data_IF_458716189582
#
_entry.id   IF_458716189582
#
_cell.length_a   1.000
_cell.length_b   1.000
_cell.length_c   1.000
_cell.angle_alpha   90.00
_cell.angle_beta   90.00
_cell.angle_gamma   90.00
#
_symmetry.space_group_name_H-M   'P 1'
#
loop_
_entity.id
_entity.type
_entity.pdbx_description
1 polymer ?
#
# COMPACT_ATOMS: atom_id res chain seq x y z
N UNK A 1 12.55 6.75 -18.22
CA UNK A 1 13.58 6.25 -17.27
C UNK A 1 13.20 5.40 -16.30
N UNK A 2 13.62 3.70 -16.19
CA UNK A 2 13.31 3.09 -14.99
C UNK A 2 13.53 4.01 -13.51
N UNK A 3 12.76 4.11 -12.32
CA UNK A 3 12.83 4.74 -11.11
C UNK A 3 13.57 2.99 -9.98
N UNK A 4 14.19 3.86 -9.17
CA UNK A 4 15.02 2.92 -8.71
C UNK A 4 14.07 3.49 -7.06
N UNK A 5 13.94 4.20 -7.12
CA UNK A 5 12.94 5.13 -5.71
C UNK A 5 11.40 4.58 -5.44
N UNK A 6 10.97 4.84 -4.53
CA UNK A 6 9.43 4.72 -4.43
C UNK A 6 8.62 5.63 -5.19
N UNK A 7 7.61 4.63 -6.06
CA UNK A 7 6.97 5.38 -6.69
C UNK A 7 6.09 6.45 -6.12
N UNK A 8 6.21 7.95 -6.63
CA UNK A 8 5.14 8.61 -6.51
C UNK A 8 3.97 8.98 -6.48
N UNK A 9 3.30 7.93 -6.99
CA UNK A 9 2.11 7.42 -6.43
C UNK A 9 1.69 6.79 -4.90
N UNK A 10 2.46 6.10 -4.66
CA UNK A 10 2.95 5.03 -3.73
C UNK A 10 2.99 6.00 -2.25
N UNK A 11 3.76 6.86 -2.35
CA UNK A 11 3.75 7.98 -1.34
C UNK A 11 2.35 9.16 -1.32
N UNK A 12 2.10 9.44 -2.17
CA UNK A 12 0.85 10.76 -2.53
C UNK A 12 -0.76 9.70 -1.96
N UNK A 13 -0.72 7.84 -2.40
CA UNK A 13 -1.74 7.16 -1.88
C UNK A 13 -1.42 6.97 -0.52
N UNK A 14 -0.60 6.45 -0.09
CA UNK A 14 -0.48 6.36 1.47
C UNK A 14 -0.63 7.79 2.67
N UNK A 15 -0.20 8.96 2.40
CA UNK A 15 -0.19 9.88 2.80
C UNK A 15 -1.70 9.79 3.02
N UNK A 16 -2.39 10.11 1.84
CA UNK A 16 -3.78 10.87 1.28
C UNK A 16 -4.99 9.78 1.87
N UNK A 17 -4.50 8.20 1.86
CA UNK A 17 -5.78 7.48 2.78
C UNK A 17 -5.76 7.21 4.40
N UNK A 18 -4.09 7.61 4.49
CA UNK A 18 -4.21 7.34 5.91
C UNK A 18 -5.11 8.35 7.27
N UNK A 19 -5.07 9.49 6.58
CA UNK A 19 -6.94 10.21 7.52
C UNK A 19 -7.87 9.47 7.74
N UNK A 20 -8.77 8.79 6.24
CA UNK A 20 -9.55 8.35 5.78
C UNK A 20 -9.96 6.65 6.50
N UNK A 21 -8.70 6.58 6.57
CA UNK A 21 -8.59 5.25 7.43
C UNK A 21 -8.50 5.34 8.26
N UNK A 22 -8.05 5.88 9.55
CA UNK A 22 -7.58 6.41 11.03
C UNK A 22 -9.53 6.68 11.49
N UNK A 23 -10.10 7.71 10.26
CA UNK A 23 -11.46 8.13 11.15
C UNK A 23 -11.97 7.16 10.57
N UNK A 24 -12.36 6.25 9.77
CA UNK A 24 -12.95 4.93 9.62
C UNK A 24 -12.68 3.80 10.74
N UNK A 25 -11.35 4.02 11.09
CA UNK A 25 -11.43 3.09 12.38
C UNK A 25 -11.89 3.08 13.37
N UNK A 26 -11.71 4.82 13.77
CA UNK A 26 -12.30 5.48 14.90
C UNK A 26 -14.12 5.16 14.76
N UNK A 27 -14.32 5.45 13.89
CA UNK A 27 -16.04 5.23 13.21
C UNK A 27 -15.79 3.62 13.95
N UNK A 28 -15.44 2.81 13.14
CA UNK A 28 -15.94 1.09 13.50
C UNK A 28 -15.72 0.76 14.62
N UNK A 29 -14.41 1.40 15.83
CA UNK A 29 -14.22 1.27 17.12
C UNK A 29 -15.01 1.43 18.30
N UNK A 30 -15.66 2.45 17.67
CA UNK A 30 -17.11 3.56 18.30
C UNK A 30 -18.17 2.73 18.41
N UNK A 31 -18.15 2.09 17.86
CA UNK A 31 -20.12 1.63 16.99
C UNK A 31 -20.59 1.63 18.66
N UNK A 32 -21.92 1.76 18.01
CA UNK A 32 -22.81 1.16 18.97
C UNK A 32 -22.99 -0.40 19.57
N UNK A 33 -23.46 -0.73 20.26
CA UNK A 33 -23.71 -2.28 21.04
C UNK A 33 -25.27 -2.98 20.15
N UNK A 34 -25.74 -2.33 19.63
CA UNK A 34 -27.21 -2.66 19.65
C UNK A 34 -27.52 -1.67 18.16
N UNK A 35 -28.42 -2.11 17.32
CA UNK A 35 -29.04 -1.06 16.37
C UNK A 35 -29.87 -0.42 16.79
N UNK A 36 -30.58 -0.39 17.89
CA UNK A 36 -31.37 0.75 18.20
C UNK A 36 -31.00 2.03 18.78
N UNK A 37 -29.47 1.94 19.26
CA UNK A 37 -28.99 3.23 19.93
C UNK A 37 -27.96 3.48 18.70
N UNK A 38 -28.30 4.70 18.42
CA UNK A 38 -27.61 6.42 17.62
C UNK A 38 -25.88 5.69 17.93
N UNK A 39 -24.86 6.03 16.99
CA UNK A 39 -23.98 6.22 16.56
C UNK A 39 -23.55 6.94 17.39
N UNK A 40 -22.30 6.79 18.42
CA UNK A 40 -21.58 7.91 19.35
C UNK A 40 -21.46 9.29 18.93
N UNK A 41 -20.71 8.92 17.15
CA UNK A 41 -20.21 9.83 16.53
C UNK A 41 -21.40 10.55 15.34
N UNK A 42 -22.54 10.54 15.67
CA UNK A 42 -23.38 10.68 14.64
C UNK A 42 -23.34 12.09 14.29
N UNK A 43 -23.09 13.12 15.38
CA UNK A 43 -23.63 14.38 14.89
C UNK A 43 -22.13 15.03 15.10
N UNK A 44 -21.08 13.99 14.93
CA UNK A 44 -19.51 14.80 14.64
C UNK A 44 -19.08 14.73 13.28
N UNK A 45 -18.47 15.99 12.36
CA UNK A 45 -17.95 16.25 11.34
C UNK A 45 -16.62 15.53 11.87
N UNK A 46 -16.12 14.47 10.73
CA UNK A 46 -16.97 14.03 9.71
C UNK A 46 -17.64 13.03 9.63
N UNK A 47 -17.69 12.24 10.99
CA UNK A 47 -18.47 11.17 10.99
C UNK A 47 -19.73 10.81 10.71
N UNK A 48 -20.36 12.16 10.47
CA UNK A 48 -21.53 11.86 9.67
C UNK A 48 -21.87 11.82 8.42
N UNK A 49 -21.06 11.50 7.47
CA UNK A 49 -20.68 10.79 6.51
C UNK A 49 -20.63 8.92 6.48
N UNK A 50 -19.78 8.58 7.46
CA UNK A 50 -19.91 6.99 7.81
C UNK A 50 -20.94 6.87 8.06
N UNK A 51 -21.91 7.63 8.97
CA UNK A 51 -23.18 7.12 9.60
C UNK A 51 -24.47 6.87 7.95
N UNK A 52 -23.95 7.83 7.24
CA UNK A 52 -24.85 7.85 5.82
C UNK A 52 -24.19 6.72 5.41
N UNK A 53 -22.81 6.52 5.22
CA UNK A 53 -22.39 4.87 4.66
C UNK A 53 -22.70 3.96 5.12
N UNK A 54 -23.14 3.84 6.70
CA UNK A 54 -23.53 2.98 7.39
C UNK A 54 -24.93 2.19 7.50
N UNK A 55 -25.42 3.34 6.79
CA UNK A 55 -27.27 2.73 5.87
C UNK A 55 -27.19 2.04 4.72
N UNK A 56 -25.72 1.95 3.84
CA UNK A 56 -25.60 1.42 3.10
C UNK A 56 -24.70 -0.08 2.99
N UNK A 57 -23.99 -0.14 4.02
CA UNK A 57 -23.18 -1.24 4.42
C UNK A 57 -23.32 -1.44 6.16
N UNK A 58 -24.33 -2.52 6.37
CA UNK A 58 -24.49 -2.05 7.39
C UNK A 58 -23.48 -3.23 8.53
N UNK A 59 -22.73 -3.52 8.16
CA UNK A 59 -21.34 -3.77 8.81
C UNK A 59 -20.50 -2.58 9.85
N UNK A 60 -21.17 -1.32 9.64
CA UNK A 60 -20.59 -0.14 10.07
C UNK A 60 -21.42 0.44 10.83
N UNK A 61 -23.14 -0.37 11.28
CA UNK A 61 -23.67 0.00 12.10
C UNK A 61 -23.53 -0.57 13.37
N UNK A 62 -24.10 -1.38 13.80
CA UNK A 62 -24.02 -2.30 15.24
C UNK A 62 -22.71 -2.69 15.16
N UNK A 63 -22.44 -2.91 16.44
CA UNK A 63 -21.21 -3.85 16.58
C UNK A 63 -21.81 -5.19 16.55
N UNK A 64 -22.82 -5.57 16.13
CA UNK A 64 -22.38 -7.47 15.89
C UNK A 64 -21.88 -8.04 14.66
N UNK A 65 -20.63 -7.57 14.41
CA UNK A 65 -20.23 -8.07 13.60
C UNK A 65 -18.36 -8.37 13.93
N UNK A 66 -17.74 -8.99 14.25
CA UNK A 66 -16.41 -8.86 14.67
C UNK A 66 -15.63 -8.87 13.52
N UNK A 67 -16.32 -9.35 12.37
CA UNK A 67 -14.56 -9.09 11.20
C UNK A 67 -14.57 -7.77 10.67
N UNK A 68 -15.38 -6.76 10.69
CA UNK A 68 -15.26 -5.32 10.51
C UNK A 68 -14.43 -4.89 11.76
N UNK A 69 -14.75 -5.69 12.78
CA UNK A 69 -13.44 -4.69 13.90
C UNK A 69 -11.81 -5.10 13.48
N UNK A 70 -11.91 -6.34 13.68
CA UNK A 70 -10.49 -6.72 12.93
C UNK A 70 -9.97 -6.20 11.69
N UNK A 71 -11.01 -6.14 10.72
CA UNK A 71 -10.55 -5.60 9.53
C UNK A 71 -10.02 -3.89 9.92
N UNK A 72 -10.81 -3.24 10.73
CA UNK A 72 -10.33 -1.73 10.66
C UNK A 72 -8.75 -1.90 11.69
N UNK A 73 -8.02 -3.01 12.56
CA UNK A 73 -7.27 -3.02 12.65
C UNK A 73 -6.11 -3.36 12.18
N UNK A 74 -6.58 -4.09 11.18
CA UNK A 74 -5.48 -4.23 9.97
C UNK A 74 -5.27 -3.27 8.75
N UNK A 75 -6.29 -2.40 8.96
CA UNK A 75 -6.27 -1.57 8.30
C UNK A 75 -5.05 -0.45 9.07
N UNK A 76 -5.34 -0.06 10.41
CA UNK A 76 -4.68 0.59 11.06
C UNK A 76 -3.03 0.12 10.96
N UNK A 77 -2.57 -1.22 11.27
CA UNK A 77 -1.15 -1.72 10.55
C UNK A 77 -1.14 -1.46 9.73
N UNK A 78 -1.69 -1.52 8.47
CA UNK A 78 -1.08 -1.20 7.19
C UNK A 78 -0.65 0.55 6.45
N UNK A 79 -1.68 1.71 7.93
CA UNK A 79 -1.30 2.90 7.65
C UNK A 79 0.37 3.35 8.35
N UNK A 80 0.34 2.52 9.56
CA UNK A 80 1.94 2.80 10.41
C UNK A 80 3.11 2.22 9.40
N UNK A 81 2.83 1.03 8.14
CA UNK A 81 3.69 0.23 7.55
C UNK A 81 3.99 1.33 6.46
N UNK A 82 2.13 1.87 5.77
CA UNK A 82 3.15 2.91 4.90
C UNK A 82 3.51 4.31 4.62
N UNK A 83 2.88 4.60 5.95
CA UNK A 83 3.81 5.80 6.93
C UNK A 83 5.37 5.13 6.73
N UNK A 84 5.79 4.35 7.37
CA UNK A 84 6.94 3.92 7.44
C UNK A 84 7.61 3.83 6.09
N UNK A 85 6.91 3.24 4.93
CA UNK A 85 7.40 3.01 3.71
C UNK A 85 7.87 4.56 2.86
N UNK A 86 6.69 5.32 3.62
CA UNK A 86 7.32 6.85 3.12
C UNK A 86 8.09 7.49 3.95
N UNK A 87 8.43 7.30 5.15
CA UNK A 87 9.58 7.47 5.88
C UNK A 87 10.96 7.03 5.61
N UNK A 88 11.31 6.14 5.23
CA UNK A 88 12.45 5.30 4.51
C UNK A 88 12.75 5.58 3.06
N UNK A 89 11.54 6.25 2.31
CA UNK A 89 11.90 6.71 1.12
C UNK A 89 12.38 8.51 1.31
N UNK A 90 11.88 8.96 2.31
CA UNK A 90 12.52 10.46 2.67
C UNK A 90 14.02 10.30 3.13
N UNK A 91 14.41 9.22 4.44
CA UNK A 91 15.60 8.79 4.50
C UNK A 91 16.45 8.23 3.80
N UNK A 92 15.70 8.17 2.08
CA UNK A 92 16.80 7.86 0.94
C UNK A 92 17.07 6.76 1.33
N UNK A 93 16.16 5.51 1.74
CA UNK A 93 16.40 4.10 2.02
C UNK A 93 15.42 3.53 1.15
N UNK A 94 15.62 3.48 -0.22
CA UNK A 94 14.90 3.24 -0.93
C UNK A 94 14.85 1.48 -1.30
N UNK A 95 15.17 0.85 -1.34
CA UNK A 95 15.14 -0.66 -1.27
C UNK A 95 13.83 -1.11 0.19
N UNK A 96 14.25 -0.48 1.50
CA UNK A 96 13.23 -0.65 2.01
C UNK A 96 12.00 0.06 1.98
N UNK A 97 11.99 0.85 1.72
CA UNK A 97 10.72 1.67 0.95
C UNK A 97 9.65 0.97 -0.17
N UNK A 98 10.39 0.35 -1.21
CA UNK A 98 9.80 -0.49 -2.00
C UNK A 98 9.24 -1.82 -1.66
N UNK A 99 9.79 -2.44 -0.67
CA UNK A 99 9.89 -3.54 -0.19
C UNK A 99 8.20 -3.81 0.63
N UNK A 100 8.49 -2.53 1.72
CA UNK A 100 7.28 -2.35 2.28
C UNK A 100 6.14 -1.77 1.54
N UNK A 101 6.33 -1.18 0.52
CA UNK A 101 5.26 -0.67 -0.45
C UNK A 101 4.64 -1.60 -1.07
N UNK A 102 5.56 -3.06 -1.20
CA UNK A 102 5.01 -4.11 -1.67
C UNK A 102 4.23 -4.89 -0.57
N UNK A 103 4.62 -4.92 0.65
CA UNK A 103 3.80 -5.84 1.74
C UNK A 103 2.52 -5.10 1.81
N UNK A 104 2.56 -3.30 2.06
CA UNK A 104 0.96 -2.81 2.14
C UNK A 104 0.51 -2.76 1.19
N UNK A 105 0.70 -2.88 0.01
CA UNK A 105 -0.13 -2.75 -1.19
C UNK A 105 -0.58 -4.48 -1.28
N UNK A 106 0.02 -5.22 -1.34
CA UNK A 106 -0.96 -6.93 -1.16
C UNK A 106 -1.46 -7.14 0.02
N UNK A 107 -1.50 -6.61 1.21
CA UNK A 107 -2.16 -6.72 2.12
C UNK A 107 -3.46 -6.03 2.00
N UNK A 108 -3.46 -4.76 1.60
CA UNK A 108 -5.16 -3.82 1.01
C UNK A 108 -5.15 -4.81 -0.07
N UNK A 109 -4.93 -5.56 -0.99
CA UNK A 109 -5.71 -5.67 -2.28
C UNK A 109 -6.17 -7.48 -1.53
N UNK A 110 -5.30 -8.33 -0.62
CA UNK A 110 -5.68 -9.66 -0.21
C UNK A 110 -7.27 -9.07 1.02
N UNK A 111 -6.49 -8.46 1.93
CA UNK A 111 -7.90 -7.63 2.71
C UNK A 111 -9.25 -7.16 1.86
N UNK A 112 -8.93 -6.75 1.00
CA UNK A 112 -10.38 -6.10 -0.02
C UNK A 112 -10.84 -7.45 -0.61
N UNK A 113 -10.26 -8.00 -0.95
CA UNK A 113 -10.80 -9.49 -1.60
C UNK A 113 -11.64 -9.99 -0.28
N UNK A 114 -10.75 -10.30 0.46
CA UNK A 114 -11.22 -11.04 1.88
C UNK A 114 -12.78 -10.69 2.39
N UNK A 115 -12.85 -9.18 1.84
CA UNK A 115 -14.02 -8.47 2.45
C UNK A 115 -15.16 -8.73 1.31
N UNK A 116 -14.89 -9.29 0.10
CA UNK A 116 -15.82 -9.37 -1.19
C UNK A 116 -16.41 -10.71 -0.96
N UNK A 117 -15.55 -11.61 -0.40
CA UNK A 117 -15.89 -12.72 -0.42
C UNK A 117 -16.54 -13.26 0.89
N UNK A 118 -16.41 -12.26 2.23
CA UNK A 118 -17.42 -12.61 2.74
C UNK A 118 -18.53 -11.93 2.62
N UNK A 119 -18.74 -11.09 2.02
CA UNK A 119 -19.70 -10.87 1.91
C UNK A 119 -21.09 -11.45 0.79
N UNK A 120 -20.25 -12.27 -0.34
CA UNK A 120 -20.71 -12.94 -1.06
C UNK A 120 -21.16 -14.62 -0.33
N UNK A 121 -20.24 -14.90 0.94
CA UNK A 121 -20.39 -15.71 1.40
C UNK A 121 -21.75 -15.49 2.26
N UNK A 122 -21.38 -14.51 2.96
CA UNK A 122 -22.93 -14.31 3.54
C UNK A 122 -24.56 -13.59 3.28
N UNK A 123 -24.61 -13.60 2.18
CA UNK A 123 -24.99 -14.03 0.72
C UNK A 123 -25.82 -12.49 0.96
N UNK A 124 -24.99 -11.58 0.57
CA UNK A 124 -25.14 -10.05 1.55
C UNK A 124 -26.15 -9.46 2.39
N UNK A 125 -25.45 -10.55 3.88
CA UNK A 125 -26.25 -9.97 4.75
C UNK A 125 -26.54 -8.36 5.50
N UNK A 126 -25.54 -7.49 4.82
CA UNK A 126 -25.45 -6.39 5.38
C UNK A 126 -25.50 -5.37 3.96
N UNK A 127 -25.80 -5.51 2.69
CA UNK A 127 -25.66 -5.03 1.59
C UNK A 127 -26.66 -5.31 0.61
N UNK A 128 -27.23 -6.58 0.94
CA UNK A 128 -28.29 -6.50 -0.20
C UNK A 128 -29.80 -6.03 -0.19
N UNK A 129 -29.81 -5.44 1.25
CA UNK A 129 -30.99 -4.13 0.82
C UNK A 129 -31.13 -2.75 0.36
N UNK A 130 -29.44 -2.87 -0.24
CA UNK A 130 -29.49 -1.63 -0.81
C UNK A 130 -30.07 -1.87 -2.37
N UNK A 131 -30.46 -0.74 -3.51
CA UNK A 131 -30.63 -0.67 -4.46
C UNK A 131 -29.62 -1.18 -5.68
N UNK A 132 -29.44 -1.51 -6.85
CA UNK A 132 -28.34 -1.79 -6.98
C UNK A 132 -27.55 -0.57 -8.01
N UNK A 133 -28.30 0.68 -8.09
CA UNK A 133 -27.92 1.71 -8.26
C UNK A 133 -26.68 2.00 -6.94
N UNK A 134 -27.43 1.73 -5.73
CA UNK A 134 -26.76 2.59 -4.77
C UNK A 134 -25.54 1.29 -4.50
N UNK A 135 -25.70 0.25 -4.99
CA UNK A 135 -24.62 -0.92 -4.61
C UNK A 135 -23.50 -0.54 -5.51
N UNK A 136 -23.87 0.06 -6.51
CA UNK A 136 -22.55 0.25 -7.78
C UNK A 136 -21.60 1.90 -7.48
N UNK A 137 -22.55 2.59 -6.71
CA UNK A 137 -21.97 3.59 -6.17
C UNK A 137 -21.37 3.26 -4.84
N UNK A 138 -22.04 3.37 -4.00
CA UNK A 138 -21.27 3.09 -2.69
C UNK A 138 -20.63 2.07 -2.35
N UNK A 139 -21.18 0.65 -2.91
CA UNK A 139 -20.18 -0.41 -2.33
C UNK A 139 -18.83 -0.99 -3.64
N UNK A 140 -19.18 -0.50 -4.73
CA UNK A 140 -18.55 -1.00 -5.63
C UNK A 140 -17.53 -0.17 -6.31
N UNK A 141 -17.97 1.55 -6.37
CA UNK A 141 -17.07 2.37 -6.39
C UNK A 141 -15.59 2.35 -5.62
N UNK A 142 -16.21 2.65 -4.16
CA UNK A 142 -15.13 2.29 -3.13
C UNK A 142 -13.95 1.08 -3.31
N UNK A 143 -14.63 -0.02 -3.31
CA UNK A 143 -13.81 -1.22 -3.69
C UNK A 143 -12.87 -1.22 -4.57
N UNK A 144 -13.57 -0.89 -5.96
CA UNK A 144 -12.65 -0.57 -7.51
C UNK A 144 -11.21 0.21 -6.96
N UNK A 145 -11.53 1.56 -6.21
CA UNK A 145 -10.28 2.08 -5.79
C UNK A 145 -9.32 1.55 -4.87
N UNK A 146 -9.81 0.82 -3.79
CA UNK A 146 -8.79 -0.35 -2.98
C UNK A 146 -8.41 -1.01 -4.04
N UNK A 147 -8.89 -1.85 -4.85
CA UNK A 147 -8.46 -2.66 -6.40
C UNK A 147 -7.05 -1.94 -6.92
N UNK A 148 -7.74 -1.20 -7.51
CA UNK A 148 -6.48 -0.77 -8.68
C UNK A 148 -5.67 0.39 -8.53
N UNK A 149 -6.01 1.04 -7.32
CA UNK A 149 -4.71 1.89 -6.86
C UNK A 149 -3.44 0.93 -6.30
N UNK A 150 -3.78 -0.29 -5.33
CA UNK A 150 -2.77 -1.16 -4.60
C UNK A 150 -2.12 -1.99 -5.89
N UNK A 151 -2.66 -2.41 -6.95
CA UNK A 151 -2.23 -3.05 -7.98
C UNK A 151 -1.40 -2.29 -8.64
N UNK A 152 -1.70 -1.24 -9.23
CA UNK A 152 -0.91 -0.39 -9.71
C UNK A 152 0.80 0.26 -8.93
N UNK A 153 0.29 0.43 -7.68
CA UNK A 153 1.41 0.67 -6.65
C UNK A 153 2.06 -0.76 -6.73
N UNK A 154 1.74 -1.74 -6.31
CA UNK A 154 2.38 -3.38 -6.01
C UNK A 154 3.37 -3.30 -8.08
N UNK A 155 2.98 -3.38 -8.68
CA UNK A 155 3.05 -3.26 -10.12
C UNK A 155 4.26 -2.30 -10.75
N UNK A 156 3.97 -1.13 -10.18
CA UNK A 156 5.28 0.05 -10.25
C UNK A 156 6.59 -0.23 -9.27
N UNK A 157 6.26 -1.36 -8.38
CA UNK A 157 7.37 -1.07 -7.12
C UNK A 157 8.29 -2.86 -7.40
N UNK A 158 7.06 -3.63 -8.35
CA UNK A 158 7.97 -4.54 -8.88
C UNK A 158 8.85 -4.31 -9.83
N UNK A 159 8.95 -3.71 -10.78
CA UNK A 159 9.79 -3.03 -11.67
C UNK A 159 10.54 -2.01 -11.15
N UNK A 160 10.07 -1.38 -10.12
CA UNK A 160 12.16 -0.65 -9.37
C UNK A 160 12.53 -1.48 -8.77
N UNK A 161 12.05 -2.68 -8.26
CA UNK A 161 12.92 -3.67 -7.67
C UNK A 161 13.78 -4.77 -8.24
N UNK A 162 13.15 -4.74 -9.89
CA UNK A 162 13.90 -5.61 -11.07
C UNK A 162 14.88 -4.46 -11.52
N UNK A 163 14.44 -2.84 -12.03
CA UNK A 163 16.07 -2.17 -12.23
C UNK A 163 16.92 -2.11 -11.02
N UNK A 164 16.47 -2.47 -9.85
CA UNK A 164 17.76 -1.99 -8.99
C UNK A 164 18.35 -3.16 -9.13
N UNK A 165 17.71 -4.56 -9.13
CA UNK A 165 18.89 -5.46 -9.15
C UNK A 165 19.61 -5.88 -10.34
N UNK A 166 19.26 -5.64 -11.27
CA UNK A 166 19.83 -5.78 -12.93
C UNK A 166 20.72 -4.65 -12.51
N UNK A 167 20.88 -3.51 -11.98
CA UNK A 167 22.13 -2.02 -11.80
C UNK A 167 22.76 -3.10 -10.93
N UNK A 168 22.28 -3.47 -10.02
CA UNK A 168 23.12 -4.01 -8.63
C UNK A 168 24.29 -5.45 -9.16
N UNK A 169 23.49 -6.15 -10.37
CA UNK A 169 24.62 -7.09 -10.92
C UNK A 169 25.34 -6.94 -11.47
N UNK A 170 25.27 -5.32 -12.27
CA UNK A 170 26.12 -5.07 -13.58
C UNK A 170 27.41 -4.55 -12.94
N UNK A 171 27.59 -3.76 -11.56
CA UNK A 171 28.36 -2.79 -10.87
C UNK A 171 29.37 -3.73 -10.39
N UNK A 172 29.40 -5.04 -9.73
CA UNK A 172 30.90 -5.70 -9.60
C UNK A 172 31.54 -5.80 -11.09
N UNK A 173 30.63 -6.43 -11.98
CA UNK A 173 31.07 -6.57 -13.26
C UNK A 173 32.52 -5.68 -13.74
N UNK A 174 31.54 -4.21 -13.62
CA UNK A 174 32.48 -3.36 -14.42
C UNK A 174 33.15 -3.04 -13.81
N UNK A 175 33.48 -2.86 -11.78
CA UNK A 175 34.47 -2.57 -11.39
C UNK A 175 35.82 -3.43 -11.53
N UNK A 176 35.19 -4.75 -11.72
CA UNK A 176 36.57 -6.02 -12.01
C UNK A 176 37.28 -5.75 -13.26
N UNK A 177 36.05 -5.71 -14.06
CA UNK A 177 37.03 -4.57 -15.68
C UNK A 177 38.12 -3.52 -15.24
N UNK A 178 37.26 -3.12 -14.97
CA UNK A 178 38.00 -1.42 -14.85
C UNK A 178 39.83 -1.43 -13.78
N UNK A 179 39.58 -2.40 -12.64
CA UNK A 179 40.60 -3.17 -12.02
C UNK A 179 41.77 -3.59 -13.28
N UNK A 180 41.32 -4.73 -13.93
CA UNK A 180 42.07 -5.16 -15.14
C UNK A 180 42.51 -4.35 -15.79
N UNK A 181 42.30 -3.28 -16.49
CA UNK A 181 42.75 -2.34 -17.51
C UNK A 181 43.30 -1.40 -16.68
N UNK A 182 43.34 -1.21 -15.25
CA UNK A 182 44.30 -0.31 -14.83
C UNK A 182 45.92 -1.33 -14.77
N UNK A 183 45.72 -2.13 -14.17
CA UNK A 183 46.67 -2.83 -14.00
C UNK A 183 47.45 -3.48 -15.34
N UNK A 184 47.19 -3.95 -16.38
CA UNK A 184 47.57 -3.70 -17.69
C UNK A 184 47.84 -2.34 -18.22
N UNK A 185 47.59 -1.45 -18.24
CA UNK A 185 47.85 0.16 -18.25
C UNK A 185 49.40 0.01 -17.58
N UNK A 186 49.26 -0.09 -16.22
CA UNK A 186 50.54 -0.06 -15.26
C UNK A 186 52.18 -0.82 -15.74
N UNK A 187 51.39 -2.19 -16.40
CA UNK A 187 52.59 -3.50 -16.54
C UNK A 187 52.86 -2.86 -17.93
N UNK A 188 52.31 -2.70 -18.92
CA UNK A 188 52.76 -2.02 -20.23
C UNK A 188 53.68 -1.01 -20.03
N UNK A 189 53.50 0.47 -19.08
CA UNK A 189 54.01 1.30 -18.57
C UNK A 189 55.74 0.75 -18.32
N UNK A 190 55.46 -0.24 -17.15
CA UNK A 190 56.80 -0.63 -16.95
C UNK A 190 57.55 -1.36 -17.67
N UNK A 191 57.13 -2.40 -18.52
CA UNK A 191 57.44 -2.83 -19.52
C UNK A 191 58.58 -2.09 -21.00
N UNK A 192 57.70 -0.78 -21.33
CA UNK A 192 58.30 0.37 -21.90
C UNK A 192 59.77 0.63 -21.40
N UNK A 193 59.59 1.38 -19.94
CA UNK A 193 60.83 1.85 -19.57
C UNK A 193 61.42 0.87 -19.11
N UNK A 194 61.86 -0.37 -19.30
CA UNK A 194 62.70 -1.52 -19.14
C UNK A 194 63.31 -1.72 -20.35
N UNK A 195 62.94 -1.03 -21.23
CA UNK A 195 63.94 -1.05 -22.86
C UNK A 195 64.60 -0.24 -23.47
N UNK A 196 65.09 0.66 -22.79
CA UNK A 196 65.41 2.47 -22.84
C UNK A 196 66.50 2.89 -21.83
N UNK A 197 66.79 1.60 -21.32
CA UNK A 197 68.54 1.84 -20.90
C UNK A 197 69.14 -0.03 -21.52
#
# INVERSE_FOLDING_TARGET
MPQTTLPLLAKVWFLAVAPAIILDAIFVLMRPQSVDVPHPLAEVFPFTYWTIYAQYDRRYAANDDAFVVVHSWLKLVEVVMGFFAVLCSLWNIQSHAIKLAIVVSLMTLYKTVLYCLIDIVEGGKYTHHNTLQDRLIMLIAPWSLWFIVPSIILHQCFRALAVANVARQAAPKAAASRHQQQERHQGNKNHKGSKMN
#
